data_IF_703124612056
#
_entry.id   IF_703124612056
#
_cell.length_a   1.000
_cell.length_b   1.000
_cell.length_c   1.000
_cell.angle_alpha   90.00
_cell.angle_beta   90.00
_cell.angle_gamma   90.00
#
_symmetry.space_group_name_H-M   'P 1'
#
loop_
_entity.id
_entity.type
_entity.pdbx_description
1 polymer ?
#
# COMPACT_ATOMS: atom_id res chain seq x y z
N UNK A 1 -24.49 27.09 -28.50
CA UNK A 1 -24.86 26.33 -27.59
C UNK A 1 -24.21 24.79 -28.26
N UNK A 2 -25.18 23.91 -29.03
CA UNK A 2 -24.87 22.37 -29.61
C UNK A 2 -23.44 22.03 -29.60
N UNK A 3 -22.87 22.89 -30.22
CA UNK A 3 -21.54 23.20 -31.49
C UNK A 3 -20.62 22.59 -30.16
N UNK A 4 -20.64 23.98 -28.79
CA UNK A 4 -19.91 24.69 -28.18
C UNK A 4 -20.23 23.20 -27.08
N UNK A 5 -21.10 22.21 -26.26
CA UNK A 5 -21.40 21.19 -25.56
C UNK A 5 -20.88 20.25 -25.97
N UNK A 6 -20.95 20.04 -27.36
CA UNK A 6 -19.76 19.05 -28.10
C UNK A 6 -18.49 18.63 -28.15
N UNK A 7 -18.03 19.83 -28.06
CA UNK A 7 -17.03 19.97 -28.58
C UNK A 7 -16.22 19.86 -26.46
N UNK A 8 -16.74 20.38 -25.90
CA UNK A 8 -16.62 20.24 -23.95
C UNK A 8 -16.73 19.17 -23.78
N UNK A 9 -17.41 18.05 -24.61
CA UNK A 9 -17.96 16.53 -24.23
C UNK A 9 -16.89 15.91 -24.78
N UNK A 10 -16.18 16.36 -25.76
CA UNK A 10 -15.23 15.43 -26.44
C UNK A 10 -13.99 16.01 -25.84
N UNK A 11 -13.68 17.02 -25.42
CA UNK A 11 -12.54 17.32 -24.52
C UNK A 11 -12.51 16.39 -23.46
N UNK A 12 -13.57 16.66 -22.63
CA UNK A 12 -13.65 15.69 -21.39
C UNK A 12 -13.22 14.68 -21.43
N UNK A 13 -14.11 13.63 -22.61
CA UNK A 13 -14.00 12.72 -22.41
C UNK A 13 -12.59 11.86 -23.49
N UNK A 14 -11.85 12.54 -24.27
CA UNK A 14 -10.49 12.42 -24.16
C UNK A 14 -9.19 12.83 -23.49
N UNK A 15 -9.68 13.86 -21.95
CA UNK A 15 -9.16 14.32 -21.07
C UNK A 15 -9.05 13.03 -20.07
N UNK A 16 -10.25 12.37 -19.63
CA UNK A 16 -10.37 10.97 -19.17
C UNK A 16 -9.73 10.10 -20.00
N UNK A 17 -9.98 9.74 -20.48
CA UNK A 17 -9.47 8.53 -21.45
C UNK A 17 -7.87 8.33 -21.35
N UNK A 18 -7.44 9.90 -21.68
CA UNK A 18 -5.52 9.72 -21.40
C UNK A 18 -5.49 9.61 -20.08
N UNK A 19 -6.02 10.26 -18.89
CA UNK A 19 -5.68 10.09 -17.70
C UNK A 19 -5.67 8.41 -17.22
N UNK A 20 -7.26 7.92 -17.55
CA UNK A 20 -7.58 6.12 -17.23
C UNK A 20 -6.22 5.25 -18.18
N UNK A 21 -5.59 5.85 -18.94
CA UNK A 21 -4.80 5.01 -19.67
C UNK A 21 -3.61 5.00 -19.27
N UNK A 22 -3.37 6.22 -18.60
CA UNK A 22 -1.64 6.54 -17.81
C UNK A 22 -1.99 5.79 -17.10
N UNK A 23 -2.46 5.61 -15.84
CA UNK A 23 -2.77 5.08 -14.74
C UNK A 23 -2.65 3.46 -15.41
N UNK A 24 -3.52 2.93 -16.07
CA UNK A 24 -3.35 1.62 -16.12
C UNK A 24 -1.88 1.67 -17.45
N UNK A 25 -1.04 2.38 -17.77
CA UNK A 25 0.48 1.86 -17.92
C UNK A 25 1.19 2.25 -16.85
N UNK A 26 0.81 2.66 -15.61
CA UNK A 26 1.73 2.95 -14.92
C UNK A 26 1.03 1.80 -13.35
N UNK A 27 0.03 0.92 -13.63
CA UNK A 27 0.26 0.04 -13.03
C UNK A 27 1.20 -1.19 -12.57
N UNK A 28 2.15 -1.36 -13.69
CA UNK A 28 2.94 -2.41 -13.80
C UNK A 28 4.21 -2.09 -13.07
N UNK A 29 4.65 -0.74 -13.14
CA UNK A 29 5.62 0.05 -12.28
C UNK A 29 5.11 0.02 -10.98
N UNK A 30 3.57 0.29 -10.39
CA UNK A 30 3.17 0.32 -9.28
C UNK A 30 3.37 -0.98 -8.54
N UNK A 31 3.04 -2.33 -9.68
CA UNK A 31 3.14 -3.55 -8.84
C UNK A 31 4.65 -3.65 -8.22
N UNK A 32 5.22 -3.32 -9.46
CA UNK A 32 6.86 -3.77 -9.15
C UNK A 32 7.49 -3.34 -7.99
N UNK A 33 7.03 -1.38 -7.73
CA UNK A 33 7.35 -0.91 -6.22
C UNK A 33 6.65 -1.60 -5.08
N UNK A 34 5.68 -2.31 -4.83
CA UNK A 34 5.07 -2.89 -4.21
C UNK A 34 6.19 -4.15 -4.20
N UNK A 35 6.69 -4.96 -4.64
CA UNK A 35 7.48 -5.95 -4.83
C UNK A 35 8.98 -5.27 -3.92
N UNK A 36 9.49 -4.41 -4.74
CA UNK A 36 10.60 -3.73 -4.64
C UNK A 36 10.69 -3.11 -2.94
N UNK A 37 9.33 -2.53 -2.67
CA UNK A 37 9.51 -2.29 -1.13
C UNK A 37 9.40 -3.31 0.06
N UNK A 38 8.49 -4.50 -0.49
CA UNK A 38 8.78 -5.79 0.54
C UNK A 38 10.14 -6.37 0.37
N UNK A 39 11.02 -5.95 -0.82
CA UNK A 39 12.63 -6.88 -0.64
C UNK A 39 13.30 -5.79 -0.22
N UNK A 40 13.40 -4.60 -0.69
CA UNK A 40 14.61 -3.64 0.20
C UNK A 40 13.82 -3.32 1.66
N UNK A 41 12.96 -3.41 1.91
CA UNK A 41 12.29 -2.56 3.62
C UNK A 41 11.90 -4.20 4.14
N UNK A 42 10.78 -4.88 3.91
CA UNK A 42 10.51 -6.01 5.06
C UNK A 42 11.80 -6.88 5.50
N UNK A 43 11.90 -7.94 3.83
CA UNK A 43 12.84 -9.06 3.80
C UNK A 43 14.38 -8.68 4.63
N UNK A 44 14.85 -7.94 4.85
CA UNK A 44 15.92 -8.05 5.61
C UNK A 44 16.04 -8.30 7.37
N UNK A 45 14.45 -7.42 7.51
CA UNK A 45 14.27 -6.98 9.05
C UNK A 45 13.53 -9.15 9.30
N UNK A 46 13.24 -9.26 8.18
CA UNK A 46 13.03 -11.57 8.44
C UNK A 46 14.30 -11.64 9.03
N UNK A 47 15.22 -11.36 7.81
CA UNK A 47 16.86 -12.60 7.51
C UNK A 47 17.16 -12.18 8.94
N UNK A 48 17.16 -11.15 9.49
CA UNK A 48 17.82 -11.13 11.00
C UNK A 48 17.00 -11.15 11.97
N UNK A 49 16.17 -10.67 11.96
CA UNK A 49 15.28 -11.86 13.54
C UNK A 49 15.62 -13.39 13.01
N UNK A 50 15.22 -13.86 11.66
CA UNK A 50 15.93 -15.92 11.88
C UNK A 50 16.78 -15.89 11.95
N UNK A 51 17.90 -15.20 11.78
CA UNK A 51 19.54 -15.39 11.87
C UNK A 51 19.54 -14.81 13.69
N UNK A 52 19.15 -14.02 14.29
CA UNK A 52 19.42 -13.83 15.66
C UNK A 52 18.18 -14.84 16.80
N UNK A 53 17.37 -15.50 16.17
CA UNK A 53 16.56 -16.33 17.01
C UNK A 53 17.35 -17.76 16.82
N UNK A 54 18.13 -18.08 15.45
CA UNK A 54 18.61 -19.59 15.58
C UNK A 54 20.28 -19.75 16.45
N UNK A 55 20.42 -17.92 16.54
CA UNK A 55 21.99 -17.34 17.11
C UNK A 55 21.70 -17.62 18.61
N UNK A 56 20.67 -17.17 18.87
CA UNK A 56 20.34 -16.62 20.66
C UNK A 56 19.51 -17.79 21.43
N UNK A 57 18.46 -18.57 20.31
CA UNK A 57 17.19 -19.32 20.81
C UNK A 57 16.08 -18.62 21.30
N UNK A 58 15.86 -17.27 21.50
CA UNK A 58 14.93 -16.23 21.70
C UNK A 58 15.02 -15.17 20.29
N UNK A 59 13.67 -14.30 20.33
CA UNK A 59 13.16 -13.53 19.13
C UNK A 59 14.52 -12.37 20.26
N UNK A 60 14.62 -11.61 19.42
CA UNK A 60 14.89 -9.87 19.76
C UNK A 60 14.11 -9.09 20.46
N UNK A 61 14.92 -8.39 21.28
CA UNK A 61 13.81 -7.54 21.82
C UNK A 61 13.71 -5.98 20.75
N UNK A 62 12.61 -5.11 21.35
CA UNK A 62 12.33 -3.89 20.16
C UNK A 62 14.05 -3.22 20.60
N UNK A 63 14.87 -2.84 21.09
CA UNK A 63 15.99 -2.02 21.17
C UNK A 63 17.09 -2.99 20.45
N UNK A 64 17.29 -3.93 20.41
CA UNK A 64 18.27 -5.17 19.58
C UNK A 64 17.94 -4.89 18.04
N UNK A 65 16.89 -5.13 17.59
CA UNK A 65 16.09 -4.72 16.41
C UNK A 65 15.89 -3.48 15.70
N UNK A 66 15.72 -2.75 16.63
CA UNK A 66 15.61 -0.71 16.37
C UNK A 66 17.73 -0.50 16.33
N UNK A 67 18.73 -1.06 17.11
CA UNK A 67 19.48 -1.07 17.03
C UNK A 67 19.65 -1.36 15.88
N UNK A 68 20.22 -2.97 15.57
CA UNK A 68 20.23 -3.64 14.19
C UNK A 68 19.66 -2.68 13.11
N UNK A 69 18.47 -2.19 12.85
CA UNK A 69 17.54 -1.42 11.60
C UNK A 69 18.51 0.01 11.37
N UNK A 70 18.96 0.85 12.58
CA UNK A 70 19.52 1.90 12.39
C UNK A 70 20.92 1.44 11.86
N UNK A 71 21.84 0.94 12.25
CA UNK A 71 23.07 0.34 11.97
C UNK A 71 23.11 -0.27 10.26
N UNK A 72 22.11 -1.05 9.46
CA UNK A 72 22.03 -1.07 8.48
C UNK A 72 21.07 -0.44 7.47
N UNK A 73 20.59 0.51 8.02
CA UNK A 73 20.34 1.66 7.20
C UNK A 73 20.98 2.96 7.21
N UNK A 74 22.02 3.11 8.06
CA UNK A 74 22.87 4.28 8.66
C UNK A 74 21.89 5.63 8.96
N UNK A 75 21.00 5.13 9.61
CA UNK A 75 20.09 6.01 10.25
C UNK A 75 19.71 6.46 11.60
N UNK A 76 20.82 7.38 11.74
CA UNK A 76 21.37 7.67 13.03
C UNK A 76 20.38 8.78 13.71
N UNK A 77 19.38 9.56 13.20
CA UNK A 77 18.36 10.35 13.20
C UNK A 77 17.44 10.13 14.88
N UNK A 78 17.72 8.97 15.22
CA UNK A 78 17.13 7.79 16.54
C UNK A 78 17.87 7.50 17.40
N UNK A 79 17.11 8.97 18.86
CA UNK A 79 17.40 8.28 19.79
C UNK A 79 17.73 7.05 20.70
N UNK A 80 18.40 5.83 20.64
CA UNK A 80 18.51 4.63 21.31
C UNK A 80 18.91 4.41 22.76
N UNK A 81 19.27 6.16 23.33
CA UNK A 81 19.88 6.17 24.74
C UNK A 81 18.44 6.53 25.54
N UNK A 82 17.49 6.08 25.46
CA UNK A 82 16.43 6.06 26.31
C UNK A 82 16.16 4.37 27.06
N UNK A 83 16.72 4.83 28.44
CA UNK A 83 16.45 3.83 29.06
C UNK A 83 15.34 2.96 29.34
N UNK A 84 14.41 3.29 28.44
CA UNK A 84 12.94 2.19 28.80
C UNK A 84 13.04 1.70 27.13
N UNK A 85 13.08 0.24 27.13
CA UNK A 85 12.64 -0.75 25.80
C UNK A 85 11.12 -0.56 25.35
N UNK A 86 10.50 0.23 25.85
CA UNK A 86 9.13 0.84 25.47
C UNK A 86 9.40 2.69 25.12
N UNK A 87 9.14 2.91 24.02
CA UNK A 87 8.73 4.42 23.20
C UNK A 87 10.08 4.74 22.22
N UNK A 88 9.48 4.07 21.25
CA UNK A 88 9.46 4.58 20.25
C UNK A 88 8.23 4.45 19.52
N UNK A 89 7.06 5.34 20.13
CA UNK A 89 5.95 5.33 20.19
C UNK A 89 5.55 6.33 18.27
N UNK A 90 5.13 5.63 18.06
CA UNK A 90 4.03 6.48 16.88
C UNK A 90 4.09 7.25 15.73
N UNK A 91 5.74 6.94 15.45
CA UNK A 91 5.88 7.83 14.20
C UNK A 91 7.03 6.78 13.11
N UNK A 92 7.04 5.10 13.12
CA UNK A 92 7.87 4.66 12.57
C UNK A 92 6.92 4.05 11.11
N UNK A 93 7.64 4.44 10.16
CA UNK A 93 7.02 3.56 8.89
C UNK A 93 7.41 2.36 9.25
N UNK A 94 8.30 1.79 10.35
CA UNK A 94 8.39 0.31 10.37
C UNK A 94 8.06 0.36 11.61
N UNK A 95 7.31 -1.34 11.68
CA UNK A 95 6.66 -1.78 13.46
C UNK A 95 7.57 -3.28 13.69
N UNK A 96 8.13 -3.46 14.75
CA UNK A 96 8.57 -5.19 14.68
C UNK A 96 6.92 -5.24 15.84
N UNK A 97 6.62 -6.18 15.41
CA UNK A 97 5.35 -6.85 16.32
C UNK A 97 5.35 -7.78 16.93
N UNK A 98 5.50 -8.01 18.68
CA UNK A 98 5.37 -9.07 18.98
C UNK A 98 4.57 -9.25 20.03
N UNK A 99 3.45 -8.46 20.46
CA UNK A 99 2.10 -8.43 20.89
C UNK A 99 1.14 -7.61 20.06
N UNK A 100 0.09 -7.74 20.45
CA UNK A 100 -1.02 -7.70 19.85
C UNK A 100 -1.44 -5.70 20.55
N UNK A 101 -1.15 -5.48 21.50
CA UNK A 101 -0.64 -4.56 21.90
C UNK A 101 0.36 -3.05 21.30
N UNK A 102 1.34 -3.47 20.03
CA UNK A 102 2.14 -3.24 19.66
C UNK A 102 1.48 -2.57 18.14
N UNK A 103 0.44 -3.29 17.98
CA UNK A 103 -0.32 -3.10 16.36
C UNK A 103 -0.82 -1.28 16.58
N UNK A 104 -0.45 -0.48 15.53
CA UNK A 104 -1.24 0.84 15.75
C UNK A 104 -2.13 0.96 14.75
N UNK A 105 -2.45 -0.25 14.07
CA UNK A 105 -3.68 -0.29 12.95
C UNK A 105 -4.96 -0.88 13.34
N UNK A 106 -5.82 -0.18 13.27
CA UNK A 106 -7.25 -1.13 13.05
C UNK A 106 -7.08 -2.75 12.44
N UNK A 107 -5.91 -3.25 11.91
CA UNK A 107 -5.55 -4.33 11.66
C UNK A 107 -5.64 -5.57 12.63
N UNK A 108 -5.89 -4.92 14.17
CA UNK A 108 -5.78 -6.18 14.87
C UNK A 108 -6.11 -7.22 14.35
N UNK A 109 -7.58 -7.62 13.87
CA UNK A 109 -7.83 -9.01 13.36
C UNK A 109 -7.34 -9.50 12.55
N UNK A 110 -5.76 -9.20 12.02
CA UNK A 110 -4.60 -10.08 11.13
C UNK A 110 -4.14 -10.56 12.41
N UNK A 111 -3.98 -10.91 13.41
CA UNK A 111 -3.01 -11.34 14.08
C UNK A 111 -3.55 -11.96 15.27
N UNK A 112 -4.90 -12.17 15.07
CA UNK A 112 -5.74 -13.00 16.13
C UNK A 112 -5.04 -14.85 15.83
N UNK A 113 -4.16 -15.12 14.92
CA UNK A 113 -3.74 -16.08 15.38
C UNK A 113 -2.75 -16.83 15.70
N UNK A 114 -1.58 -15.38 16.02
CA UNK A 114 0.02 -15.59 16.54
C UNK A 114 -0.46 -15.79 17.66
N UNK A 115 0.83 -16.69 17.95
CA UNK A 115 1.37 -17.56 19.15
C UNK A 115 2.48 -16.65 19.47
N UNK A 116 2.30 -14.90 20.15
CA UNK A 116 3.30 -14.39 20.56
C UNK A 116 4.55 -15.04 21.56
N UNK A 117 4.69 -15.77 21.90
CA UNK A 117 5.51 -16.29 22.42
C UNK A 117 6.78 -16.60 21.36
N UNK A 118 6.42 -16.89 20.45
CA UNK A 118 7.17 -17.72 19.00
C UNK A 118 7.36 -16.60 17.86
N UNK A 119 6.38 -15.98 18.01
CA UNK A 119 5.55 -15.78 16.49
C UNK A 119 6.01 -14.07 16.39
N UNK A 120 5.95 -13.40 15.16
CA UNK A 120 6.14 -11.44 15.59
C UNK A 120 5.97 -11.55 14.18
N UNK A 121 5.63 -10.07 13.80
CA UNK A 121 5.15 -9.65 12.32
C UNK A 121 6.00 -8.42 12.33
N UNK A 122 6.30 -7.87 10.42
CA UNK A 122 7.20 -7.11 10.73
C UNK A 122 5.89 -5.62 9.94
N UNK A 123 5.66 -4.88 10.45
CA UNK A 123 4.53 -3.57 9.37
C UNK A 123 5.52 -2.65 8.76
N UNK A 124 5.25 -2.40 7.63
CA UNK A 124 5.87 -1.12 7.02
C UNK A 124 4.72 -0.42 6.88
N UNK A 125 4.87 1.11 6.76
CA UNK A 125 3.94 2.13 5.87
C UNK A 125 4.49 2.58 4.65
N UNK A 126 4.09 1.75 3.24
CA UNK A 126 4.39 2.19 2.15
C UNK A 126 3.50 3.81 1.42
N UNK A 127 3.04 4.57 2.54
CA UNK A 127 2.29 6.08 2.15
C UNK A 127 0.60 5.63 1.86
N UNK A 128 0.12 4.61 2.08
CA UNK A 128 -1.01 4.44 1.29
C UNK A 128 -1.96 3.42 2.45
N UNK A 129 -0.46 2.18 3.18
CA UNK A 129 -1.33 1.27 3.07
C UNK A 129 -0.02 0.84 4.29
N UNK A 130 -0.55 -0.04 5.26
CA UNK A 130 0.36 -1.07 5.89
C UNK A 130 0.76 -2.50 4.93
N UNK A 131 1.75 -2.95 4.82
CA UNK A 131 2.57 -3.90 4.24
C UNK A 131 3.20 -4.98 5.30
N UNK A 132 3.00 -6.45 5.55
CA UNK A 132 3.11 -6.50 6.33
C UNK A 132 3.64 -8.55 6.40
N UNK A 133 4.99 -9.07 6.86
CA UNK A 133 5.13 -10.14 7.17
C UNK A 133 4.77 -10.65 8.42
N UNK A 134 4.01 -11.98 8.49
CA UNK A 134 3.40 -12.99 9.32
C UNK A 134 4.11 -14.19 9.36
N UNK A 135 5.38 -14.20 10.88
CA UNK A 135 5.77 -15.68 10.51
C UNK A 135 4.98 -17.04 11.18
N UNK A 136 3.70 -16.37 11.67
CA UNK A 136 3.67 -18.13 11.89
C UNK A 136 2.56 -18.30 10.69
N UNK A 137 2.48 -17.69 9.42
CA UNK A 137 2.20 -18.10 7.65
C UNK A 137 3.33 -18.32 6.93
N UNK A 138 4.74 -17.54 7.17
CA UNK A 138 5.44 -17.48 6.70
C UNK A 138 5.49 -17.02 5.37
N UNK A 139 4.38 -15.77 6.03
CA UNK A 139 3.43 -14.88 4.04
C UNK A 139 3.77 -13.10 4.37
N UNK A 140 3.63 -12.68 3.11
CA UNK A 140 4.06 -11.10 2.92
C UNK A 140 2.84 -11.19 2.85
N UNK A 141 2.23 -10.16 3.54
CA UNK A 141 0.47 -9.65 3.18
C UNK A 141 0.97 -8.28 2.44
N UNK A 142 0.51 -7.90 1.38
CA UNK A 142 1.17 -6.65 0.23
C UNK A 142 -0.27 -6.03 -0.20
N UNK A 143 -0.23 -4.74 -0.66
CA UNK A 143 -0.83 -4.13 -0.99
C UNK A 143 -1.39 -4.95 -2.56
N UNK A 144 -2.59 -5.86 -2.83
CA UNK A 144 -2.56 -6.61 -4.08
C UNK A 144 -2.92 -5.27 -5.08
N UNK A 145 -1.66 -4.33 -5.88
CA UNK A 145 -2.53 -3.71 -6.72
C UNK A 145 -1.98 -5.02 -7.65
N UNK A 146 -3.20 -5.08 -8.93
CA UNK A 146 -2.82 -6.58 -9.61
C UNK A 146 -3.42 -5.56 -11.56
N UNK A 147 -3.39 -6.60 -12.28
CA UNK A 147 -4.14 -5.71 -13.76
C UNK A 147 -5.33 -5.45 -13.54
N UNK A 148 -5.90 -6.23 -13.05
CA UNK A 148 -7.61 -6.38 -13.20
C UNK A 148 -7.71 -4.99 -12.15
N UNK A 149 -6.57 -4.61 -11.28
CA UNK A 149 -7.24 -2.90 -10.68
C UNK A 149 -7.09 -2.29 -11.87
N UNK A 150 -5.99 -2.46 -12.41
CA UNK A 150 -5.94 -1.33 -13.63
C UNK A 150 -7.08 -1.52 -14.57
N UNK A 151 -7.28 -2.66 -15.04
CA UNK A 151 -8.48 -3.06 -16.09
C UNK A 151 -9.53 -2.56 -15.63
N UNK A 152 -10.26 -2.46 -13.97
CA UNK A 152 -11.43 -1.76 -12.99
C UNK A 152 -11.20 -0.62 -13.59
N UNK A 153 -9.71 0.22 -13.15
CA UNK A 153 -9.48 1.84 -13.37
C UNK A 153 -9.73 2.24 -14.48
N UNK A 154 -9.21 1.60 -15.82
CA UNK A 154 -9.66 1.97 -17.10
C UNK A 154 -10.97 1.61 -17.36
N UNK A 155 -12.10 0.86 -16.97
CA UNK A 155 -13.57 0.72 -17.26
C UNK A 155 -14.11 1.85 -16.52
N UNK A 156 -13.87 2.28 -15.52
CA UNK A 156 -14.33 3.45 -14.44
C UNK A 156 -14.22 4.43 -15.28
N UNK A 157 -12.81 5.01 -15.69
CA UNK A 157 -12.68 6.28 -16.35
C UNK A 157 -13.20 6.27 -17.61
N UNK A 158 -13.27 5.58 -18.40
CA UNK A 158 -13.82 4.81 -19.80
C UNK A 158 -15.31 5.40 -19.26
N UNK A 159 -15.98 5.12 -18.60
CA UNK A 159 -16.90 4.91 -18.59
C UNK A 159 -17.68 6.66 -18.13
N UNK A 160 -17.19 7.17 -17.01
CA UNK A 160 -17.19 8.42 -16.35
C UNK A 160 -16.38 9.26 -17.88
N UNK A 161 -15.60 8.88 -18.45
CA UNK A 161 -15.21 10.13 -19.56
C UNK A 161 -16.93 9.83 -20.66
N UNK A 162 -17.30 9.39 -21.11
CA UNK A 162 -18.34 8.93 -21.83
C UNK A 162 -19.60 9.82 -21.47
N UNK A 163 -20.02 9.29 -20.22
CA UNK A 163 -20.82 10.28 -19.72
C UNK A 163 -21.82 11.31 -20.62
N UNK A 164 -20.54 12.22 -20.07
CA UNK A 164 -21.34 14.30 -21.00
C UNK A 164 -21.46 13.75 -22.33
N UNK A 165 -21.28 12.93 -23.00
CA UNK A 165 -20.89 12.63 -24.57
C UNK A 165 -22.46 11.94 -24.41
N UNK A 166 -22.72 10.64 -23.83
CA UNK A 166 -24.10 9.89 -23.97
C UNK A 166 -24.97 10.85 -23.57
N UNK A 167 -24.82 11.89 -22.57
CA UNK A 167 -26.10 13.34 -22.08
C UNK A 167 -26.48 13.79 -23.38
N UNK A 168 -25.19 14.56 -23.97
CA UNK A 168 -25.31 15.24 -25.02
C UNK A 168 -26.36 14.33 -26.40
N UNK A 169 -25.60 13.32 -26.71
CA UNK A 169 -26.58 12.33 -27.65
C UNK A 169 -27.89 12.25 -27.40
N UNK A 170 -28.38 12.18 -26.38
CA UNK A 170 -30.03 11.91 -25.74
C UNK A 170 -30.46 13.35 -26.23
N UNK A 171 -30.12 13.71 -25.13
CA UNK A 171 -30.81 15.26 -25.76
C UNK A 171 -31.15 15.46 -26.96
N UNK A 172 -30.23 15.45 -27.93
CA UNK A 172 -30.18 15.91 -29.32
C UNK A 172 -31.42 15.01 -29.86
N UNK A 173 -31.00 13.91 -29.43
CA UNK A 173 -31.62 13.18 -30.09
C UNK A 173 -34.01 13.11 -29.67
N UNK A 174 -33.89 13.59 -28.62
CA UNK A 174 -35.12 13.85 -28.06
C UNK A 174 -35.51 14.72 -28.79
N UNK A 175 -34.85 15.90 -29.20
CA UNK A 175 -35.51 16.99 -29.95
C UNK A 175 -35.42 16.73 -31.89
N UNK A 176 -35.03 15.64 -31.97
CA UNK A 176 -35.10 15.40 -33.37
C UNK A 176 -36.73 14.68 -33.35
N UNK A 177 -37.34 14.12 -32.94
CA UNK A 177 -38.77 12.58 -32.50
C UNK A 177 -40.02 13.97 -32.05
N UNK A 178 -39.33 15.38 -31.55
CA UNK A 178 -40.99 15.86 -31.11
C UNK A 178 -41.35 17.27 -32.21
N UNK A 179 -40.69 16.63 -33.56
CA UNK A 179 -41.36 17.65 -35.23
C UNK A 179 -41.38 16.11 -35.61
#
# INVERSE_FOLDING_TARGET
MKTVLAIVSIIWAVFILIYGFSIFLDTPNQIQRNIDFVEKNIKPSVIFINQFKVENGRLPSNREYFTWHRDYYEDYTSDLNQKVDSLIPGLGRRQYIRHIAQVVSGDEYKFKKADWKKDYAIGLWNGDYWEYYFSWSNSYERTSNSWQDGYIGLGITTTLGLIPLIIWLFINKKKKSGT
#
